data_IF_276533036255
#
_entry.id   IF_276533036255
#
_cell.length_a   1.000
_cell.length_b   1.000
_cell.length_c   1.000
_cell.angle_alpha   90.00
_cell.angle_beta   90.00
_cell.angle_gamma   90.00
#
_symmetry.space_group_name_H-M   'P 1'
#
loop_
_entity.id
_entity.type
_entity.pdbx_description
1 polymer ?
#
# COMPACT_ATOMS: atom_id res chain seq x y z
N UNK A 1 23.79 -29.71 -59.93
CA UNK A 1 23.71 -28.53 -59.18
C UNK A 1 22.64 -27.92 -59.99
N UNK A 2 21.37 -28.10 -58.62
CA UNK A 2 20.38 -26.77 -59.12
C UNK A 2 20.74 -25.48 -58.34
N UNK A 3 20.47 -24.79 -58.99
CA UNK A 3 20.17 -23.02 -58.61
C UNK A 3 19.65 -22.70 -57.54
N UNK A 4 20.19 -22.07 -56.76
CA UNK A 4 19.70 -21.26 -55.37
C UNK A 4 18.38 -20.51 -56.34
N UNK A 5 16.94 -20.92 -55.06
CA UNK A 5 16.21 -20.44 -55.36
C UNK A 5 16.11 -18.85 -54.77
N UNK A 6 16.35 -17.75 -56.07
CA UNK A 6 16.16 -16.25 -55.48
C UNK A 6 14.87 -16.21 -54.48
N UNK A 7 15.19 -15.87 -52.98
CA UNK A 7 14.15 -15.46 -52.33
C UNK A 7 13.70 -14.03 -52.50
N UNK A 8 12.44 -13.89 -52.94
CA UNK A 8 12.11 -13.02 -53.21
C UNK A 8 11.27 -12.33 -51.87
N UNK A 9 12.55 -11.18 -51.32
CA UNK A 9 11.94 -10.16 -50.07
C UNK A 9 10.98 -9.44 -50.26
N UNK A 10 9.89 -9.99 -49.66
CA UNK A 10 8.42 -8.88 -49.31
C UNK A 10 8.60 -7.82 -49.21
N UNK A 11 8.27 -6.56 -49.81
CA UNK A 11 8.24 -5.53 -49.61
C UNK A 11 7.74 -4.59 -48.43
N UNK A 12 7.84 -3.53 -47.84
CA UNK A 12 7.13 -3.61 -46.80
C UNK A 12 5.95 -2.97 -47.26
N UNK A 13 6.15 -1.84 -48.62
CA UNK A 13 5.45 -1.37 -49.09
C UNK A 13 5.41 -1.56 -50.83
N UNK A 14 4.31 -2.06 -51.20
CA UNK A 14 4.65 -2.41 -53.09
C UNK A 14 3.58 -0.80 -53.48
N UNK A 15 4.47 -0.78 -54.76
CA UNK A 15 3.46 0.08 -55.59
C UNK A 15 2.25 -0.01 -55.80
N UNK A 16 1.99 -1.30 -55.84
CA UNK A 16 0.09 -1.29 -55.66
C UNK A 16 -0.39 -0.87 -54.65
N UNK A 17 0.52 -0.92 -53.68
CA UNK A 17 -0.43 -0.69 -52.28
C UNK A 17 -0.37 1.30 -51.94
N UNK A 18 0.73 1.41 -52.73
CA UNK A 18 0.66 3.46 -52.93
C UNK A 18 0.08 3.95 -54.06
N UNK A 19 -1.02 3.16 -55.04
CA UNK A 19 -1.29 3.31 -56.18
C UNK A 19 -2.69 3.23 -55.45
N UNK A 20 -3.03 2.26 -54.92
CA UNK A 20 -4.67 2.00 -53.68
C UNK A 20 -4.94 2.89 -53.01
N UNK A 21 -3.81 3.22 -52.03
CA UNK A 21 -4.31 4.50 -51.24
C UNK A 21 -4.08 5.72 -52.01
N UNK A 22 -3.94 6.01 -53.65
CA UNK A 22 -4.29 7.25 -54.44
C UNK A 22 -5.09 7.36 -54.69
N UNK A 23 -5.71 6.27 -55.14
CA UNK A 23 -6.76 5.70 -55.76
C UNK A 23 -7.97 5.65 -54.90
N UNK A 24 -7.93 5.27 -53.61
CA UNK A 24 -8.87 5.78 -53.35
C UNK A 24 -8.36 5.68 -51.32
N UNK A 25 -8.02 6.83 -51.07
CA UNK A 25 -8.18 7.28 -49.45
C UNK A 25 -9.43 6.67 -48.42
N UNK A 26 -10.08 5.76 -48.36
CA UNK A 26 -11.06 4.98 -47.66
C UNK A 26 -10.04 4.68 -45.98
N UNK A 27 -10.85 4.66 -45.36
CA UNK A 27 -10.31 4.64 -43.85
C UNK A 27 -10.13 3.13 -44.28
N UNK A 28 -10.86 2.02 -44.53
CA UNK A 28 -10.40 0.74 -44.71
C UNK A 28 -9.48 0.37 -45.75
N UNK A 29 -8.75 1.37 -46.54
CA UNK A 29 -7.37 1.06 -47.18
C UNK A 29 -6.21 1.20 -46.52
N UNK A 30 -6.90 2.41 -45.47
CA UNK A 30 -5.28 3.15 -44.23
C UNK A 30 -5.01 1.77 -43.12
N UNK A 31 -6.63 1.66 -43.08
CA UNK A 31 -5.79 0.10 -41.73
C UNK A 31 -5.22 -1.24 -42.32
N UNK A 32 -5.46 -1.26 -43.87
CA UNK A 32 -5.29 -2.77 -44.71
C UNK A 32 -3.61 -2.24 -44.54
N UNK A 33 -3.22 -1.25 -45.17
CA UNK A 33 -1.96 -0.64 -45.17
C UNK A 33 -1.17 -0.51 -43.88
N UNK A 34 -1.63 -0.26 -43.19
CA UNK A 34 -1.13 -0.49 -41.43
C UNK A 34 -1.48 -1.70 -40.88
N UNK A 35 -2.08 -2.64 -41.55
CA UNK A 35 -1.77 -3.95 -40.55
C UNK A 35 -0.64 -4.86 -41.29
N UNK A 36 -0.33 -4.09 -42.53
CA UNK A 36 0.88 -4.70 -43.29
C UNK A 36 2.26 -4.09 -42.86
N UNK A 37 1.82 -2.90 -42.84
CA UNK A 37 3.48 -1.86 -42.13
C UNK A 37 3.56 -2.41 -40.60
N UNK A 38 2.69 -2.58 -40.08
CA UNK A 38 3.43 -2.60 -38.59
C UNK A 38 3.13 -4.27 -38.13
N UNK A 39 2.80 -5.14 -38.98
CA UNK A 39 3.24 -6.74 -38.95
C UNK A 39 5.05 -6.48 -39.57
N UNK A 40 5.21 -6.04 -40.23
CA UNK A 40 6.55 -6.15 -40.79
C UNK A 40 7.33 -5.36 -39.43
N UNK A 41 6.70 -3.99 -39.20
CA UNK A 41 7.71 -3.27 -38.07
C UNK A 41 7.99 -4.25 -36.96
N UNK A 42 6.59 -4.95 -36.61
CA UNK A 42 6.89 -5.71 -35.50
C UNK A 42 7.43 -7.45 -35.36
N UNK A 43 7.91 -7.74 -36.60
CA UNK A 43 8.62 -8.56 -37.07
C UNK A 43 9.96 -8.58 -36.74
N UNK A 44 10.56 -7.43 -36.56
CA UNK A 44 11.73 -6.80 -36.81
C UNK A 44 12.35 -6.80 -38.12
N UNK A 45 11.63 -7.00 -39.72
CA UNK A 45 12.24 -7.42 -41.06
C UNK A 45 12.49 -6.17 -42.09
N UNK A 46 12.57 -4.99 -40.94
CA UNK A 46 12.47 -3.75 -41.71
C UNK A 46 13.88 -3.42 -41.71
N UNK A 47 14.59 -2.27 -42.52
CA UNK A 47 15.90 -1.86 -42.73
C UNK A 47 15.57 -0.35 -42.06
N UNK A 48 16.62 0.30 -41.77
CA UNK A 48 16.70 1.34 -40.75
C UNK A 48 15.89 2.71 -42.03
N UNK A 49 15.43 2.40 -43.07
CA UNK A 49 15.10 3.63 -43.73
C UNK A 49 13.75 3.14 -43.92
N UNK A 50 13.16 2.04 -43.82
CA UNK A 50 11.87 1.39 -43.66
C UNK A 50 11.51 1.47 -42.22
N UNK A 51 11.66 1.41 -41.58
CA UNK A 51 11.87 1.60 -39.63
C UNK A 51 11.07 2.93 -40.23
N UNK A 52 12.53 3.81 -40.14
CA UNK A 52 11.85 5.55 -39.97
C UNK A 52 10.87 5.94 -40.77
N UNK A 53 10.87 5.16 -42.23
CA UNK A 53 9.49 5.57 -42.72
C UNK A 53 8.31 5.28 -42.11
N UNK A 54 8.60 3.58 -41.70
CA UNK A 54 6.74 3.11 -41.24
C UNK A 54 6.89 4.32 -39.70
N UNK A 55 7.80 4.68 -38.68
CA UNK A 55 7.35 4.97 -37.90
C UNK A 55 6.81 6.78 -37.66
N UNK A 56 7.25 7.08 -39.65
CA UNK A 56 6.73 8.59 -39.83
C UNK A 56 5.17 8.65 -39.88
N UNK A 57 4.81 7.01 -40.66
CA UNK A 57 3.86 7.07 -41.04
C UNK A 57 2.51 6.33 -39.60
N UNK A 58 3.29 6.21 -38.84
CA UNK A 58 2.46 6.06 -37.50
C UNK A 58 1.97 7.23 -36.58
N UNK A 59 2.94 8.38 -36.93
CA UNK A 59 2.44 9.61 -36.62
C UNK A 59 1.93 10.76 -37.31
N UNK A 60 1.84 10.09 -38.65
CA UNK A 60 0.43 10.17 -39.61
C UNK A 60 -1.03 10.26 -38.98
N UNK A 61 -0.85 8.86 -38.89
CA UNK A 61 -1.96 7.98 -38.73
C UNK A 61 -2.63 8.03 -36.91
N UNK A 62 -2.00 8.15 -36.35
CA UNK A 62 -2.40 8.99 -34.89
C UNK A 62 -2.73 10.17 -35.26
N UNK A 63 -3.05 10.60 -36.08
CA UNK A 63 -3.82 12.05 -36.34
C UNK A 63 -5.00 11.98 -37.27
N UNK A 64 -5.23 10.74 -37.36
CA UNK A 64 -6.26 10.60 -38.90
C UNK A 64 -7.52 10.92 -37.83
N UNK A 65 -8.41 11.27 -39.07
CA UNK A 65 -9.65 11.77 -38.31
C UNK A 65 -10.14 10.83 -37.97
N UNK A 66 -10.45 9.52 -38.66
CA UNK A 66 -11.10 8.21 -38.37
C UNK A 66 -10.64 7.89 -37.10
N UNK A 67 -11.38 7.76 -36.60
CA UNK A 67 -11.71 6.90 -35.57
C UNK A 67 -10.90 5.23 -34.85
N UNK A 68 -11.60 4.88 -36.54
CA UNK A 68 -11.28 3.61 -36.85
C UNK A 68 -9.57 3.00 -37.19
N UNK A 69 -9.02 4.11 -37.53
CA UNK A 69 -7.65 4.11 -38.15
C UNK A 69 -6.48 4.00 -36.80
N UNK A 70 -6.99 4.76 -35.95
CA UNK A 70 -6.42 5.65 -34.42
C UNK A 70 -6.40 4.33 -34.00
N UNK A 71 -8.06 3.47 -34.12
CA UNK A 71 -7.87 2.08 -33.00
C UNK A 71 -7.31 0.97 -33.60
N UNK A 72 -7.38 1.14 -34.56
CA UNK A 72 -6.35 -0.26 -35.42
C UNK A 72 -4.77 -0.30 -35.19
N UNK A 73 -4.28 1.43 -35.36
CA UNK A 73 -2.66 1.97 -35.16
C UNK A 73 -2.94 1.54 -33.48
N UNK A 74 -3.78 1.85 -32.17
CA UNK A 74 -3.39 0.95 -31.07
C UNK A 74 -3.10 0.03 -30.93
N UNK A 75 -3.70 -1.11 -31.27
CA UNK A 75 -4.20 -2.31 -31.31
C UNK A 75 -2.91 -3.05 -32.18
N UNK A 76 -2.30 -2.59 -32.90
CA UNK A 76 -1.28 -3.18 -33.65
C UNK A 76 0.57 -2.98 -33.26
N UNK A 77 0.01 -1.54 -32.44
CA UNK A 77 1.77 -1.57 -32.01
C UNK A 77 1.44 -1.50 -30.33
N UNK A 78 0.57 -1.98 -29.67
CA UNK A 78 -0.04 -1.96 -27.87
C UNK A 78 1.67 -2.85 -27.94
N UNK A 79 2.06 -4.11 -28.17
CA UNK A 79 2.49 -5.05 -27.75
C UNK A 79 4.44 -4.78 -28.52
N UNK A 80 4.54 -3.88 -28.81
CA UNK A 80 5.73 -3.54 -29.43
C UNK A 80 6.92 -2.96 -28.98
N UNK A 81 7.99 -2.86 -28.13
CA UNK A 81 8.60 -2.08 -27.27
C UNK A 81 9.28 -1.30 -27.63
N UNK A 82 9.62 -1.09 -29.28
CA UNK A 82 10.28 -0.98 -30.29
C UNK A 82 9.25 0.50 -30.88
N UNK A 83 8.52 0.74 -30.14
CA UNK A 83 7.81 1.68 -30.93
C UNK A 83 7.81 3.27 -30.53
N UNK A 84 7.92 4.41 -31.10
CA UNK A 84 8.25 5.82 -30.71
C UNK A 84 7.48 6.16 -29.59
N UNK A 85 8.23 6.27 -28.28
CA UNK A 85 7.21 6.99 -27.00
C UNK A 85 6.46 8.16 -27.71
N UNK A 86 6.65 9.29 -28.20
CA UNK A 86 5.75 10.18 -29.02
C UNK A 86 4.41 9.81 -29.76
N UNK A 87 4.26 8.64 -30.66
CA UNK A 87 3.37 7.76 -31.15
C UNK A 87 2.28 7.29 -29.64
N UNK A 88 3.07 6.14 -28.99
CA UNK A 88 2.03 6.21 -27.86
C UNK A 88 1.36 7.17 -26.77
N UNK A 89 2.26 7.76 -26.20
CA UNK A 89 1.75 9.30 -25.78
C UNK A 89 0.41 9.76 -26.07
N UNK A 90 0.42 9.75 -27.57
CA UNK A 90 -0.38 10.71 -28.35
C UNK A 90 -1.52 9.82 -28.38
N UNK A 91 -1.39 8.92 -28.66
CA UNK A 91 -2.81 7.79 -28.60
C UNK A 91 -3.38 7.39 -27.57
N UNK A 92 -2.84 7.69 -26.22
CA UNK A 92 -3.31 6.90 -25.22
C UNK A 92 -4.31 8.42 -24.53
N UNK A 93 -3.75 9.42 -25.05
CA UNK A 93 -4.48 10.60 -24.45
C UNK A 93 -6.01 10.90 -25.41
N UNK A 94 -5.89 9.94 -26.45
CA UNK A 94 -7.08 10.48 -27.27
C UNK A 94 -8.18 9.16 -26.56
N UNK A 95 -9.65 9.12 -27.16
CA UNK A 95 -10.58 8.77 -26.73
C UNK A 95 -10.66 6.86 -26.53
N UNK A 96 -11.30 6.48 -25.54
CA UNK A 96 -11.12 5.16 -24.82
C UNK A 96 -10.71 4.07 -25.41
N UNK A 97 -12.02 3.68 -26.82
CA UNK A 97 -10.95 2.71 -27.68
C UNK A 97 -9.81 2.68 -28.53
N UNK A 98 -9.21 4.25 -28.37
CA UNK A 98 -7.81 3.86 -28.87
C UNK A 98 -7.18 4.02 -27.70
N UNK A 99 -7.36 4.31 -26.94
CA UNK A 99 -6.59 4.50 -25.29
C UNK A 99 -6.01 2.77 -24.78
N UNK A 100 -7.45 2.63 -24.40
CA UNK A 100 -7.43 1.52 -23.84
C UNK A 100 -6.91 0.53 -24.11
N UNK A 101 -6.33 0.02 -25.58
CA UNK A 101 -5.29 -1.19 -25.63
C UNK A 101 -3.93 -0.96 -25.26
N UNK A 102 -3.36 0.33 -25.33
CA UNK A 102 -2.15 0.69 -24.83
C UNK A 102 -2.14 0.74 -23.51
N UNK A 103 -3.53 1.58 -22.72
CA UNK A 103 -3.56 1.18 -21.33
C UNK A 103 -3.46 0.06 -20.26
N UNK A 104 -3.79 -0.90 -21.03
CA UNK A 104 -3.49 -2.24 -20.87
C UNK A 104 -1.82 -3.04 -20.80
N UNK A 105 -1.55 -2.95 -22.55
CA UNK A 105 -0.52 -4.01 -22.60
C UNK A 105 0.65 -2.97 -23.27
N UNK A 106 0.55 -2.15 -23.02
CA UNK A 106 1.50 -1.12 -23.63
C UNK A 106 3.17 -1.69 -22.96
N UNK A 107 3.97 -1.58 -23.39
CA UNK A 107 5.34 -2.26 -23.07
C UNK A 107 6.10 -1.09 -23.11
N UNK A 108 5.92 0.25 -23.81
CA UNK A 108 6.49 1.60 -23.81
C UNK A 108 6.34 2.69 -22.37
N UNK A 109 5.05 2.72 -21.69
CA UNK A 109 4.60 3.58 -21.02
C UNK A 109 5.13 2.55 -19.70
N UNK A 110 5.61 3.88 -18.93
CA UNK A 110 6.28 3.74 -17.27
C UNK A 110 5.40 4.28 -16.67
N UNK A 111 5.89 3.88 -14.88
CA UNK A 111 5.08 4.10 -14.02
C UNK A 111 4.62 5.35 -14.18
N UNK A 112 5.84 6.24 -14.42
CA UNK A 112 5.57 7.76 -14.25
C UNK A 112 4.58 8.13 -15.20
N UNK A 113 4.35 7.56 -16.08
CA UNK A 113 3.21 8.19 -17.41
C UNK A 113 2.11 7.53 -16.86
N UNK A 114 2.00 6.18 -16.17
CA UNK A 114 0.81 5.62 -15.60
C UNK A 114 -0.10 6.75 -14.67
N UNK A 115 0.74 7.08 -14.14
CA UNK A 115 0.68 7.77 -13.02
C UNK A 115 0.10 8.95 -13.17
N UNK A 116 0.47 10.05 -14.04
CA UNK A 116 0.25 10.80 -14.66
C UNK A 116 -0.81 10.91 -15.25
N UNK A 117 -1.26 10.08 -16.12
CA UNK A 117 -2.58 9.62 -16.80
C UNK A 117 -3.71 9.05 -15.75
N UNK A 118 -3.14 8.66 -14.47
CA UNK A 118 -4.36 8.79 -13.55
C UNK A 118 -4.44 9.50 -12.98
N UNK A 119 -4.17 10.73 -12.64
CA UNK A 119 -4.04 11.58 -11.84
C UNK A 119 -4.84 12.58 -12.92
N UNK A 120 -4.75 12.83 -14.38
CA UNK A 120 -5.09 13.78 -15.29
C UNK A 120 -6.61 13.00 -15.89
N UNK A 121 -6.99 12.03 -15.72
CA UNK A 121 -7.68 11.25 -16.21
C UNK A 121 -9.17 11.04 -15.07
N UNK A 122 -10.33 11.58 -15.81
CA UNK A 122 -11.93 11.06 -14.90
C UNK A 122 -12.61 9.72 -15.45
N UNK A 123 -12.02 9.44 -16.72
CA UNK A 123 -12.22 8.32 -17.12
C UNK A 123 -11.91 7.00 -16.67
N UNK A 124 -13.12 6.34 -16.00
CA UNK A 124 -12.79 5.05 -15.22
C UNK A 124 -12.92 3.84 -16.19
N UNK A 125 -12.88 3.76 -17.78
CA UNK A 125 -12.55 2.47 -18.30
C UNK A 125 -11.24 2.91 -18.62
N UNK A 126 -10.41 3.68 -19.00
CA UNK A 126 -9.07 4.18 -18.94
C UNK A 126 -8.51 4.16 -18.00
N UNK A 127 -8.89 4.41 -16.43
CA UNK A 127 -8.56 3.91 -15.07
C UNK A 127 -8.27 2.18 -14.69
N UNK A 128 -9.53 1.81 -15.32
CA UNK A 128 -9.58 0.13 -15.14
C UNK A 128 -8.75 -0.46 -16.19
N UNK A 129 -8.20 -0.02 -17.22
CA UNK A 129 -7.26 -0.27 -18.19
C UNK A 129 -6.30 -0.20 -17.63
N UNK A 130 -5.75 0.63 -16.91
CA UNK A 130 -4.28 0.77 -16.35
C UNK A 130 -4.70 -0.26 -14.93
N UNK A 131 -5.38 -0.59 -14.21
CA UNK A 131 -5.21 -1.38 -13.06
C UNK A 131 -5.50 -3.07 -13.58
N UNK A 132 -5.91 -3.09 -14.81
CA UNK A 132 -5.99 -4.75 -15.74
C UNK A 132 -4.15 -4.96 -16.04
N UNK A 133 -3.77 -4.00 -16.00
CA UNK A 133 -2.17 -3.86 -16.69
C UNK A 133 -1.19 -5.25 -16.03
N UNK A 134 -0.71 -6.69 -16.63
CA UNK A 134 0.42 -6.91 -15.73
C UNK A 134 1.71 -6.26 -15.39
N UNK A 135 1.43 -6.66 -13.78
CA UNK A 135 2.08 -6.41 -13.39
C UNK A 135 2.45 -4.92 -12.90
N UNK A 136 1.15 -4.60 -12.35
CA UNK A 136 0.96 -3.04 -11.55
C UNK A 136 1.67 -2.64 -9.95
N UNK A 137 2.78 -1.71 -10.23
CA UNK A 137 3.52 -1.38 -9.36
C UNK A 137 2.92 -1.07 -8.63
N UNK A 138 3.78 -1.24 -7.19
CA UNK A 138 3.10 -0.05 -5.56
C UNK A 138 2.21 0.94 -5.62
N UNK A 139 3.56 1.67 -6.74
CA UNK A 139 3.07 3.22 -6.74
C UNK A 139 2.17 3.68 -7.48
N UNK A 140 1.63 2.88 -8.71
CA UNK A 140 0.51 3.17 -9.63
C UNK A 140 -0.79 2.51 -8.56
N UNK A 141 -0.66 1.61 -7.96
CA UNK A 141 -1.43 0.72 -7.24
C UNK A 141 -2.31 2.05 -6.30
N UNK A 142 -1.20 2.85 -5.68
CA UNK A 142 -1.28 3.90 -4.55
C UNK A 142 -2.00 4.95 -5.43
N UNK A 143 -1.92 5.45 -6.74
CA UNK A 143 -2.50 6.44 -7.63
C UNK A 143 -3.71 6.44 -7.98
N UNK A 144 -3.79 4.66 -8.09
CA UNK A 144 -5.42 4.11 -8.65
C UNK A 144 -6.28 4.19 -7.65
N UNK A 145 -5.91 3.69 -6.24
CA UNK A 145 -6.51 3.66 -4.97
C UNK A 145 -6.77 5.43 -4.73
N UNK A 146 -6.20 6.27 -4.97
CA UNK A 146 -6.36 7.64 -4.46
C UNK A 146 -7.30 8.28 -4.99
N UNK A 147 -7.96 7.55 -6.42
CA UNK A 147 -8.91 8.18 -7.36
C UNK A 147 -10.29 8.03 -6.31
N UNK A 148 -10.15 6.93 -5.63
CA UNK A 148 -11.91 6.49 -4.71
C UNK A 148 -12.85 6.30 -5.39
N UNK A 149 -12.56 5.68 -6.85
CA UNK A 149 -13.95 5.23 -8.14
C UNK A 149 -13.64 3.89 -7.20
N UNK A 150 -15.04 3.35 -7.42
CA UNK A 150 -15.12 2.06 -6.78
C UNK A 150 -15.01 0.76 -7.91
N UNK A 151 -15.24 0.98 -8.86
CA UNK A 151 -15.01 0.25 -10.13
C UNK A 151 -13.67 0.11 -10.67
N UNK A 152 -12.91 0.79 -9.70
CA UNK A 152 -11.38 0.95 -10.61
C UNK A 152 -10.74 0.17 -9.37
N UNK A 153 -11.17 0.45 -8.35
CA UNK A 153 -10.07 -0.47 -7.28
C UNK A 153 -10.49 -1.84 -7.13
N UNK A 154 -12.28 -1.70 -7.68
CA UNK A 154 -12.62 -3.54 -7.90
C UNK A 154 -11.81 -4.16 -8.56
N UNK A 155 -11.89 -4.01 -9.91
CA UNK A 155 -10.18 -3.69 -10.90
C UNK A 155 -8.87 -4.10 -10.78
N UNK A 156 -8.80 -3.55 -9.54
CA UNK A 156 -7.12 -3.57 -9.06
C UNK A 156 -7.25 -4.27 -7.96
N UNK A 157 -8.07 -4.97 -7.68
CA UNK A 157 -7.96 -6.23 -6.01
C UNK A 157 -8.01 -7.09 -7.23
N UNK A 158 -8.86 -7.46 -8.12
CA UNK A 158 -9.42 -8.94 -9.01
C UNK A 158 -8.04 -8.98 -9.58
N UNK A 159 -7.12 -7.85 -9.87
CA UNK A 159 -6.17 -8.21 -10.53
C UNK A 159 -4.62 -8.95 -9.73
N UNK A 160 -4.60 -10.58 -10.09
CA UNK A 160 -3.63 -10.82 -8.44
C UNK A 160 -2.07 -10.54 -8.68
N UNK A 161 -1.82 -9.74 -10.15
CA UNK A 161 -0.06 -9.40 -9.98
C UNK A 161 -0.23 -8.12 -9.73
N UNK A 162 -1.52 -7.48 -9.46
CA UNK A 162 -1.44 -6.38 -8.92
C UNK A 162 -0.44 -6.15 -7.19
N UNK A 163 0.82 -5.13 -7.10
CA UNK A 163 1.34 -5.15 -5.63
C UNK A 163 0.46 -3.89 -5.08
N UNK A 164 0.11 -4.59 -3.85
CA UNK A 164 -0.88 -3.31 -3.13
C UNK A 164 0.01 -3.59 -1.73
N UNK A 165 0.26 -2.10 -1.55
CA UNK A 165 1.03 -2.26 0.07
C UNK A 165 -0.52 -2.21 1.17
N UNK A 166 -0.46 -2.32 2.61
CA UNK A 166 -0.46 -2.87 3.35
C UNK A 166 -1.37 -1.29 3.89
N UNK A 167 -0.56 -0.51 3.34
CA UNK A 167 -1.04 1.22 3.62
C UNK A 167 -2.06 1.42 2.71
N UNK A 168 -2.35 0.91 1.21
CA UNK A 168 -2.98 1.41 0.38
C UNK A 168 -4.28 0.07 0.38
N UNK A 169 -4.22 -0.80 1.12
CA UNK A 169 -5.04 -1.86 1.64
C UNK A 169 -6.26 -1.11 3.38
N UNK A 170 -5.25 -0.31 4.06
CA UNK A 170 -6.22 0.67 4.90
C UNK A 170 -6.48 1.61 4.39
N UNK A 171 -6.11 2.12 2.90
CA UNK A 171 -6.99 2.59 2.75
C UNK A 171 -8.29 3.03 1.95
N UNK A 172 -8.53 1.57 1.26
CA UNK A 172 -9.28 1.16 0.55
C UNK A 172 -10.64 0.43 1.87
N UNK A 173 -10.41 0.07 2.79
CA UNK A 173 -10.76 -0.52 3.94
C UNK A 173 -11.58 0.79 4.94
N UNK A 174 -11.00 1.79 4.86
CA UNK A 174 -11.18 3.31 5.51
C UNK A 174 -12.33 3.74 4.07
N UNK A 175 -12.05 3.75 2.92
CA UNK A 175 -13.18 4.38 1.93
C UNK A 175 -13.97 3.63 1.60
N UNK A 176 -13.75 2.29 1.60
CA UNK A 176 -15.25 1.23 1.10
C UNK A 176 -15.72 0.22 2.02
N UNK A 177 -15.50 0.80 3.25
CA UNK A 177 -16.01 0.36 4.65
C UNK A 177 -17.45 -0.44 4.01
N UNK A 178 -18.36 0.17 3.57
CA UNK A 178 -19.43 -0.40 3.08
C UNK A 178 -20.18 -0.83 2.49
N UNK A 179 -18.82 -1.11 1.32
CA UNK A 179 -18.77 -2.07 -0.16
C UNK A 179 -18.86 -3.55 -0.13
N UNK A 180 -19.15 -4.30 0.06
CA UNK A 180 -19.17 -5.48 0.60
C UNK A 180 -18.26 -6.39 -0.97
N UNK A 181 -18.66 -6.03 -1.58
CA UNK A 181 -18.33 -6.22 -3.17
C UNK A 181 -16.68 -5.81 -3.17
N UNK A 182 -16.38 -5.25 -2.73
CA UNK A 182 -14.76 -5.11 -2.97
C UNK A 182 -13.96 -5.54 -1.60
N UNK A 183 -14.92 -5.64 -0.35
CA UNK A 183 -14.41 -6.17 1.01
C UNK A 183 -14.20 -7.73 0.78
N UNK A 184 -15.12 -8.04 -0.18
CA UNK A 184 -14.73 -10.17 -0.41
C UNK A 184 -13.60 -10.11 -1.92
N UNK A 185 -13.44 -8.96 -2.74
CA UNK A 185 -12.12 -9.50 -3.06
C UNK A 185 -10.82 -9.55 -2.69
N UNK A 186 -11.13 -8.50 -1.77
CA UNK A 186 -9.81 -8.14 -0.95
C UNK A 186 -9.23 -9.60 -0.39
N UNK A 187 -10.41 -10.41 0.49
CA UNK A 187 -10.77 -11.63 0.82
C UNK A 187 -9.86 -12.64 -0.17
N UNK A 188 -10.33 -12.36 -1.13
CA UNK A 188 -10.28 -13.47 -2.28
C UNK A 188 -8.82 -13.30 -2.99
N UNK A 189 -8.11 -12.25 -3.07
CA UNK A 189 -6.39 -12.51 -3.18
C UNK A 189 -6.07 -13.20 -2.56
N UNK A 190 -4.70 -13.69 -3.11
CA UNK A 190 -3.77 -14.42 -2.54
C UNK A 190 -3.02 -14.43 -1.43
N UNK A 191 -2.58 -12.53 -2.00
CA UNK A 191 -1.34 -12.18 -0.75
C UNK A 191 -2.41 -11.13 -0.31
N UNK A 192 -3.01 -11.40 0.76
CA UNK A 192 -3.58 -10.83 1.68
C UNK A 192 -2.76 -10.40 3.13
N UNK A 193 -2.36 -9.23 3.43
CA UNK A 193 -1.52 -9.78 4.88
C UNK A 193 -2.35 -9.48 5.86
N UNK A 194 -1.86 -10.59 6.81
CA UNK A 194 -2.71 -10.95 8.03
C UNK A 194 -2.96 -9.68 9.11
N UNK A 195 -2.47 -8.67 9.19
CA UNK A 195 -2.74 -7.19 9.86
C UNK A 195 -4.01 -6.51 8.66
N UNK A 196 -4.27 -6.81 7.55
CA UNK A 196 -4.68 -6.31 7.42
C UNK A 196 -6.36 -7.12 7.11
N UNK A 197 -6.10 -8.94 7.17
CA UNK A 197 -7.43 -9.62 6.82
C UNK A 197 -7.59 -9.32 8.82
N UNK A 198 -7.26 -9.03 10.03
CA UNK A 198 -7.20 -9.17 11.12
C UNK A 198 -8.13 -7.32 10.99
N UNK A 199 -7.98 -6.49 10.57
CA UNK A 199 -8.46 -5.42 10.36
C UNK A 199 -10.33 -5.63 9.78
N UNK A 200 -10.10 -6.32 8.47
CA UNK A 200 -11.33 -6.92 7.56
C UNK A 200 -12.38 -7.76 9.27
N UNK A 201 -12.11 -8.85 9.32
CA UNK A 201 -12.86 -9.18 10.76
C UNK A 201 -13.79 -8.25 11.19
N UNK A 202 -13.30 -7.11 11.56
CA UNK A 202 -14.10 -6.04 12.55
C UNK A 202 -15.27 -4.97 11.05
N UNK A 203 -15.18 -5.38 9.99
CA UNK A 203 -15.76 -4.85 9.02
C UNK A 203 -16.37 -5.78 8.02
N UNK A 204 -16.44 -7.02 8.22
CA UNK A 204 -16.85 -7.83 7.14
C UNK A 204 -18.07 -8.48 7.89
N UNK A 205 -19.09 -8.97 6.71
CA UNK A 205 -20.01 -10.29 7.47
C UNK A 205 -19.42 -11.62 7.77
N UNK A 206 -20.02 -11.91 8.83
CA UNK A 206 -19.59 -13.45 9.63
C UNK A 206 -19.07 -14.16 8.47
N UNK A 207 -19.48 -14.81 6.98
CA UNK A 207 -19.55 -15.29 6.13
C UNK A 207 -17.66 -15.07 5.91
N UNK A 208 -17.23 -14.17 5.47
CA UNK A 208 -16.22 -13.40 4.96
C UNK A 208 -15.16 -13.71 6.42
N UNK A 209 -15.76 -13.16 7.21
CA UNK A 209 -15.18 -13.41 8.74
C UNK A 209 -14.70 -15.12 9.10
N UNK A 210 -15.62 -16.08 8.49
CA UNK A 210 -15.08 -17.66 8.47
C UNK A 210 -14.33 -17.59 7.81
N UNK A 211 -13.91 -17.61 6.21
CA UNK A 211 -13.26 -17.68 5.27
C UNK A 211 -11.73 -17.37 5.79
N UNK A 212 -11.60 -16.11 6.58
CA UNK A 212 -10.24 -15.52 7.05
C UNK A 212 -10.03 -16.20 7.98
N UNK A 213 -10.27 -16.67 8.71
CA UNK A 213 -10.23 -17.57 10.29
C UNK A 213 -9.95 -18.85 9.53
N UNK A 214 -10.26 -19.72 8.35
CA UNK A 214 -9.46 -20.83 8.07
C UNK A 214 -8.61 -20.50 7.49
N UNK A 215 -8.06 -19.35 6.62
CA UNK A 215 -6.80 -19.41 6.09
C UNK A 215 -6.05 -18.69 7.03
N UNK A 216 -6.15 -18.10 8.15
CA UNK A 216 -5.15 -17.20 8.75
C UNK A 216 -5.40 -17.59 10.29
N UNK A 217 -6.10 -18.80 11.21
CA UNK A 217 -6.84 -19.15 12.37
C UNK A 217 -5.19 -18.48 13.68
N UNK A 218 -4.67 -19.39 13.88
CA UNK A 218 -3.50 -19.22 14.91
C UNK A 218 -2.81 -17.51 14.82
N UNK A 219 -2.72 -17.11 13.39
CA UNK A 219 -1.67 -15.76 13.13
C UNK A 219 -2.84 -14.45 13.78
N UNK A 220 -4.14 -15.05 13.32
CA UNK A 220 -5.23 -14.24 13.22
C UNK A 220 -5.47 -13.35 14.80
N UNK A 221 -5.47 -14.56 15.58
CA UNK A 221 -5.93 -14.28 16.92
C UNK A 221 -4.80 -13.24 17.80
N UNK A 222 -3.49 -13.80 17.28
CA UNK A 222 -2.87 -13.12 17.94
C UNK A 222 -2.22 -11.54 17.45
N UNK A 223 -2.61 -11.16 16.22
CA UNK A 223 -2.89 -10.21 15.48
C UNK A 223 -3.74 -8.69 15.65
N UNK A 224 -4.88 -10.19 15.64
CA UNK A 224 -6.24 -9.29 16.10
C UNK A 224 -6.16 -8.48 17.67
N UNK A 225 -5.68 -9.64 18.72
CA UNK A 225 -5.49 -9.13 20.23
C UNK A 225 -4.43 -7.71 19.94
N UNK A 226 -2.98 -7.93 19.58
CA UNK A 226 -2.43 -6.61 18.98
C UNK A 226 -3.03 -5.80 18.64
N UNK A 227 -3.77 -5.42 17.78
CA UNK A 227 -4.72 -4.78 17.07
C UNK A 227 -5.41 -3.91 18.24
N UNK A 228 -6.40 -4.69 18.43
CA UNK A 228 -7.42 -3.93 19.81
C UNK A 228 -6.12 -3.64 20.60
N UNK A 229 -5.30 -4.30 21.29
CA UNK A 229 -4.45 -3.74 22.07
C UNK A 229 -3.82 -2.04 21.41
N UNK A 230 -3.55 -1.79 20.40
CA UNK A 230 -3.14 -0.83 19.63
C UNK A 230 -4.28 0.15 19.74
N UNK A 231 -5.44 0.10 19.00
CA UNK A 231 -6.84 0.78 19.01
C UNK A 231 -7.25 1.12 20.81
N UNK A 232 -6.90 0.22 21.46
CA UNK A 232 -7.41 0.89 22.63
C UNK A 232 -6.68 1.91 23.32
N UNK A 233 -5.36 1.84 23.12
CA UNK A 233 -4.13 2.49 22.88
C UNK A 233 -4.37 3.95 22.57
N UNK A 234 -4.73 4.21 21.10
CA UNK A 234 -4.91 5.06 20.43
C UNK A 234 -6.41 5.76 20.49
N UNK A 235 -7.06 4.99 21.13
CA UNK A 235 -8.11 6.01 21.89
C UNK A 235 -8.21 6.61 23.15
N UNK A 236 -7.16 6.31 23.59
CA UNK A 236 -6.33 7.40 25.13
C UNK A 236 -5.87 8.52 23.69
N UNK A 237 -6.74 9.34 23.74
CA UNK A 237 -6.27 10.77 23.08
C UNK A 237 -5.74 11.37 24.28
N UNK A 238 -4.51 12.22 24.04
CA UNK A 238 -3.86 12.84 24.66
C UNK A 238 -4.08 14.05 25.80
N UNK A 239 -5.64 14.32 25.38
CA UNK A 239 -6.49 15.64 25.72
C UNK A 239 -7.29 14.76 26.91
N UNK A 240 -7.44 13.19 27.02
CA UNK A 240 -8.35 12.85 27.88
C UNK A 240 -8.41 12.61 29.53
N UNK A 241 -9.24 12.96 30.22
CA UNK A 241 -9.20 13.44 31.57
C UNK A 241 -8.67 11.93 32.15
N UNK A 242 -8.07 12.55 33.40
CA UNK A 242 -7.72 11.03 34.12
C UNK A 242 -8.59 10.39 34.51
N UNK A 243 -10.39 10.94 35.44
CA UNK A 243 -10.82 10.03 35.11
C UNK A 243 -11.62 9.09 33.96
N UNK A 244 -11.43 10.00 32.81
CA UNK A 244 -12.15 9.02 31.40
C UNK A 244 -10.77 7.60 31.43
N UNK A 245 -9.74 7.93 31.62
CA UNK A 245 -8.31 7.04 31.38
C UNK A 245 -8.99 5.97 32.82
N UNK A 246 -9.09 6.25 33.98
CA UNK A 246 -9.64 5.34 34.81
C UNK A 246 -10.66 4.53 34.40
N UNK A 247 -11.77 5.54 33.99
CA UNK A 247 -12.96 4.66 33.44
C UNK A 247 -12.60 3.35 32.70
N UNK A 248 -11.72 3.93 31.47
CA UNK A 248 -11.33 2.82 30.14
C UNK A 248 -10.24 1.62 31.24
N UNK A 249 -9.16 1.99 32.04
CA UNK A 249 -8.62 1.07 32.55
C UNK A 249 -9.74 0.09 33.61
N UNK A 250 -10.43 0.50 34.18
CA UNK A 250 -11.55 -0.11 35.02
C UNK A 250 -12.40 -1.26 34.36
N UNK A 251 -12.88 -0.62 33.37
CA UNK A 251 -13.78 -1.55 31.59
C UNK A 251 -12.76 -2.27 31.54
N UNK A 252 -11.62 -2.51 31.20
CA UNK A 252 -10.50 -3.33 30.54
C UNK A 252 -9.92 -4.42 31.91
N UNK A 253 -10.06 -3.75 32.88
CA UNK A 253 -9.89 -4.69 34.03
C UNK A 253 -11.23 -5.92 34.10
N UNK A 254 -12.71 -5.26 34.18
CA UNK A 254 -13.52 -5.65 34.01
C UNK A 254 -13.71 -7.26 33.24
N UNK A 255 -13.40 -6.85 31.95
CA UNK A 255 -13.57 -7.76 30.54
C UNK A 255 -12.58 -8.60 30.51
N UNK A 256 -11.66 -8.81 31.03
CA UNK A 256 -10.01 -9.15 31.07
C UNK A 256 -9.11 -8.54 29.80
N UNK A 257 -9.85 -7.67 29.24
CA UNK A 257 -8.67 -7.39 28.38
C UNK A 257 -7.30 -6.35 28.63
N UNK A 258 -7.81 -6.24 29.80
CA UNK A 258 -6.12 -5.45 30.21
C UNK A 258 -4.94 -6.73 30.56
N UNK A 259 -3.97 -6.49 29.25
CA UNK A 259 -2.91 -7.65 29.21
C UNK A 259 -1.38 -6.96 29.57
N UNK A 260 -0.90 -7.94 29.84
CA UNK A 260 0.40 -6.73 30.53
C UNK A 260 0.97 -5.97 28.93
N UNK A 261 0.59 -7.06 27.72
CA UNK A 261 1.16 -5.91 26.87
C UNK A 261 0.54 -4.74 26.27
N UNK A 262 -0.81 -4.06 26.77
CA UNK A 262 -1.29 -3.14 26.94
C UNK A 262 0.09 -2.07 27.56
N UNK A 263 -0.26 -2.58 29.01
CA UNK A 263 0.57 -1.70 29.65
C UNK A 263 1.57 -1.56 29.50
N UNK A 264 2.69 -2.54 28.53
CA UNK A 264 3.71 -1.61 27.86
C UNK A 264 3.59 -0.74 26.95
N UNK A 265 2.57 -1.29 26.30
CA UNK A 265 2.64 -0.58 24.69
C UNK A 265 2.10 0.64 25.20
N UNK A 266 1.51 0.77 26.24
CA UNK A 266 0.98 2.27 27.04
C UNK A 266 2.37 3.18 26.98
N UNK A 267 3.12 2.51 27.91
CA UNK A 267 4.63 2.84 28.11
C UNK A 267 5.28 2.85 27.22
N UNK A 268 5.19 2.79 25.88
CA UNK A 268 6.15 2.54 24.65
C UNK A 268 5.77 3.83 23.68
N UNK A 269 4.58 4.27 24.08
CA UNK A 269 3.84 5.37 23.47
C UNK A 269 4.01 6.82 24.53
N UNK A 270 4.48 6.58 25.35
CA UNK A 270 4.75 7.82 26.24
C UNK A 270 3.33 8.23 27.49
N UNK A 271 2.46 6.95 27.10
CA UNK A 271 1.27 7.26 28.21
C UNK A 271 1.39 7.01 29.50
N UNK A 272 1.81 7.97 29.96
CA UNK A 272 2.16 7.45 31.68
C UNK A 272 1.15 7.37 32.72
N UNK A 273 -0.16 8.57 32.45
CA UNK A 273 -1.57 8.46 33.13
C UNK A 273 -1.99 6.83 32.92
N UNK A 274 -2.02 6.70 31.73
CA UNK A 274 -2.70 5.33 31.80
C UNK A 274 -2.01 4.20 32.66
N UNK A 275 -0.10 3.89 31.89
CA UNK A 275 0.52 3.24 32.67
C UNK A 275 0.17 3.25 34.41
N UNK A 276 0.35 4.50 35.34
CA UNK A 276 0.17 4.18 36.70
C UNK A 276 -1.15 3.90 37.01
N UNK A 277 -2.13 4.04 36.45
CA UNK A 277 -3.47 3.66 36.61
C UNK A 277 -3.92 2.35 36.67
N UNK A 278 -3.15 1.76 35.43
CA UNK A 278 -3.15 0.25 34.84
C UNK A 278 -2.26 -0.58 36.10
N UNK A 279 -1.02 -0.12 36.82
CA UNK A 279 -0.58 -0.50 37.51
C UNK A 279 -1.06 -0.37 38.67
N UNK A 280 -1.38 0.53 39.22
CA UNK A 280 -2.62 0.81 40.33
C UNK A 280 -3.56 -0.33 40.29
N UNK A 281 -4.12 -0.49 39.28
CA UNK A 281 -5.24 -1.78 39.42
C UNK A 281 -4.89 -2.75 39.45
N UNK A 282 -3.49 -3.13 38.93
CA UNK A 282 -3.08 -4.74 38.86
C UNK A 282 -2.65 -4.58 40.19
N UNK A 283 -1.72 -3.66 41.24
CA UNK A 283 -1.08 -4.04 42.02
C UNK A 283 -2.63 -3.88 43.46
N UNK A 284 -3.82 -3.45 43.23
CA UNK A 284 -4.96 -3.11 44.39
C UNK A 284 -4.81 -2.04 44.93
N UNK A 285 -3.56 -1.07 44.63
CA UNK A 285 -3.72 0.11 45.59
C UNK A 285 -4.46 1.32 44.73
N UNK A 286 -4.58 2.38 45.72
CA UNK A 286 -5.31 4.09 45.30
C UNK A 286 -4.40 4.41 44.48
N UNK A 287 -5.22 4.53 42.66
CA UNK A 287 -3.79 5.58 41.54
C UNK A 287 -3.56 6.65 42.32
N UNK A 288 -3.44 7.95 43.21
CA UNK A 288 -2.68 8.38 43.74
C UNK A 288 -0.97 7.79 44.77
N UNK A 289 -1.48 6.80 45.25
CA UNK A 289 -0.38 6.16 45.68
C UNK A 289 0.69 5.43 44.14
N UNK A 290 0.10 4.58 43.75
CA UNK A 290 0.35 4.06 42.71
C UNK A 290 1.55 5.02 41.34
N UNK A 291 0.95 6.41 41.10
CA UNK A 291 1.65 7.62 40.54
C UNK A 291 2.49 8.25 41.10
N UNK A 292 2.29 8.32 42.55
CA UNK A 292 3.83 8.75 43.47
C UNK A 292 5.00 7.45 43.59
N UNK A 293 4.35 6.70 43.23
CA UNK A 293 5.69 5.12 43.56
C UNK A 293 6.28 4.97 41.83
N UNK A 294 5.58 5.34 41.06
CA UNK A 294 5.95 5.44 39.49
C UNK A 294 6.95 7.10 39.24
N UNK A 295 6.32 7.46 39.85
CA UNK A 295 7.19 9.43 39.86
C UNK A 295 8.16 9.48 41.30
N UNK A 296 8.38 8.27 41.92
CA UNK A 296 9.70 8.44 43.13
C UNK A 296 11.05 8.15 41.89
N UNK A 297 11.60 9.44 42.34
CA UNK A 297 12.72 9.70 42.12
C UNK A 297 13.69 8.36 42.71
N UNK A 298 13.50 7.66 44.04
CA UNK A 298 14.08 6.71 44.10
C UNK A 298 13.65 5.52 43.35
N UNK A 299 14.68 4.71 43.45
CA UNK A 299 14.55 3.53 42.57
C UNK A 299 13.73 2.31 43.06
N UNK A 300 13.98 2.19 44.67
CA UNK A 300 12.54 1.58 45.78
C UNK A 300 11.38 1.68 45.08
N UNK A 301 10.49 2.72 44.91
CA UNK A 301 8.81 3.42 44.82
C UNK A 301 8.48 2.24 43.68
N UNK A 302 9.30 1.81 42.20
CA UNK A 302 8.49 1.32 41.38
C UNK A 302 8.65 0.10 41.09
N UNK A 303 9.72 -0.23 41.92
CA UNK A 303 10.27 -1.86 42.19
C UNK A 303 9.32 -2.41 42.96
N UNK A 304 8.85 -1.92 44.37
CA UNK A 304 7.74 -2.39 45.00
C UNK A 304 6.60 -2.53 44.78
N UNK A 305 6.27 -1.61 43.84
CA UNK A 305 5.17 -1.56 42.66
C UNK A 305 5.10 -2.61 41.77
N UNK A 306 6.46 -2.76 41.12
CA UNK A 306 6.17 -3.76 39.88
C UNK A 306 6.24 -5.30 40.67
N UNK A 307 6.70 -5.07 41.70
CA UNK A 307 6.96 -6.49 42.67
C UNK A 307 5.13 -7.00 42.98
N UNK A 308 4.35 -6.19 43.23
CA UNK A 308 2.92 -6.25 43.74
C UNK A 308 2.37 -6.91 42.49
N UNK A 309 2.55 -6.50 41.01
CA UNK A 309 1.75 -7.15 39.85
C UNK A 309 2.20 -8.62 39.55
N UNK A 310 1.42 -9.05 38.25
CA UNK A 310 2.03 -10.17 37.85
C UNK A 310 2.72 -10.05 36.72
N UNK A 311 3.29 -8.82 36.70
CA UNK A 311 4.26 -8.65 35.64
C UNK A 311 5.43 -9.67 35.55
N UNK A 312 6.17 -9.73 34.50
CA UNK A 312 7.33 -10.38 34.48
C UNK A 312 8.74 -10.31 34.83
N UNK A 313 9.66 -10.31 35.85
CA UNK A 313 10.59 -10.04 36.41
C UNK A 313 11.48 -9.48 34.98
N UNK A 314 11.64 -10.73 34.11
CA UNK A 314 12.67 -10.19 32.99
C UNK A 314 12.02 -9.24 32.51
N UNK A 315 11.32 -8.42 32.68
CA UNK A 315 11.00 -7.22 31.76
C UNK A 315 11.28 -5.46 32.71
N UNK A 316 11.04 -5.79 33.62
CA UNK A 316 11.57 -4.89 34.58
C UNK A 316 12.87 -4.02 34.46
N UNK A 317 14.07 -4.64 34.44
CA UNK A 317 15.35 -3.52 33.86
C UNK A 317 14.48 -2.38 32.70
N UNK A 318 14.35 -3.31 31.43
CA UNK A 318 13.56 -2.74 30.30
C UNK A 318 12.88 -1.56 30.47
N UNK A 319 11.65 -1.57 31.21
CA UNK A 319 11.12 -0.95 31.66
C UNK A 319 10.93 -0.27 32.51
N UNK A 320 11.74 -0.16 33.76
CA UNK A 320 12.78 0.55 34.36
C UNK A 320 13.25 2.12 33.74
N UNK A 321 13.94 1.16 32.30
CA UNK A 321 14.68 2.20 31.70
C UNK A 321 13.81 3.23 30.77
N UNK A 322 13.10 2.66 30.01
CA UNK A 322 11.98 3.50 29.51
C UNK A 322 11.07 4.48 30.17
N UNK A 323 10.75 3.75 31.66
CA UNK A 323 10.06 4.66 32.50
C UNK A 323 10.64 6.23 32.35
N UNK A 324 11.96 5.50 33.18
CA UNK A 324 13.09 7.01 33.64
C UNK A 324 13.07 7.85 32.35
N UNK A 325 13.21 7.70 31.16
CA UNK A 325 13.43 8.36 29.88
C UNK A 325 12.02 9.22 29.45
N UNK A 326 10.64 8.17 29.17
CA UNK A 326 9.82 8.80 29.28
C UNK A 326 9.24 10.25 30.83
N UNK A 327 9.84 9.37 32.04
CA UNK A 327 9.52 10.79 32.94
C UNK A 327 10.99 12.07 32.25
N UNK A 328 11.83 11.70 31.66
CA UNK A 328 12.62 12.61 31.68
C UNK A 328 12.00 13.64 30.86
N UNK A 329 11.62 12.93 29.75
CA UNK A 329 10.86 13.68 28.09
C UNK A 329 9.66 14.60 28.46
N UNK A 330 9.19 14.12 29.38
CA UNK A 330 8.05 14.61 30.28
C UNK A 330 8.16 16.48 30.32
N UNK A 331 9.32 16.94 31.01
CA UNK A 331 10.09 18.21 30.60
C UNK A 331 10.23 18.73 29.25
N UNK A 332 10.22 18.21 28.23
CA UNK A 332 10.38 18.92 26.68
C UNK A 332 9.28 18.93 25.72
N UNK A 333 8.44 20.49 25.31
CA UNK A 333 7.57 20.55 24.97
C UNK A 333 7.83 20.40 23.74
N UNK A 334 8.30 20.09 23.27
CA UNK A 334 9.17 19.51 21.17
C UNK A 334 8.60 17.94 21.36
N UNK A 335 8.32 16.83 22.16
CA UNK A 335 7.70 15.37 21.92
C UNK A 335 6.58 15.29 22.58
N UNK A 336 6.03 15.03 21.72
CA UNK A 336 4.14 14.87 21.69
C UNK A 336 4.54 13.18 21.97
N UNK A 337 3.79 12.77 22.91
CA UNK A 337 3.47 11.37 22.89
C UNK A 337 2.90 11.14 21.94
N UNK A 338 2.80 9.52 21.11
CA UNK A 338 2.29 8.66 20.16
C UNK A 338 2.73 9.53 18.90
N UNK A 339 3.52 10.59 18.88
CA UNK A 339 4.09 10.68 17.55
C UNK A 339 4.94 10.03 17.12
N UNK A 340 5.33 10.05 15.38
CA UNK A 340 6.94 9.23 14.89
C UNK A 340 7.75 10.11 15.86
N UNK A 341 8.26 11.18 15.93
CA UNK A 341 9.20 12.53 16.68
C UNK A 341 9.24 11.76 18.01
N UNK A 342 8.32 11.81 18.58
CA UNK A 342 8.36 10.65 20.39
C UNK A 342 9.13 9.50 20.05
N UNK A 343 8.88 8.51 19.35
CA UNK A 343 9.38 7.31 19.37
C UNK A 343 10.86 7.42 18.77
N UNK A 344 10.87 8.04 17.93
CA UNK A 344 12.50 7.75 17.29
C UNK A 344 13.26 8.70 18.13
N UNK A 345 12.89 9.84 19.09
CA UNK A 345 13.97 10.19 20.29
C UNK A 345 13.78 8.89 21.30
N UNK A 346 12.86 8.28 21.75
CA UNK A 346 13.07 7.04 22.62
C UNK A 346 13.74 6.01 22.54
N UNK A 347 13.94 6.01 20.83
CA UNK A 347 14.92 4.98 20.69
C UNK A 347 16.09 5.05 20.57
N UNK A 348 16.21 6.43 20.36
CA UNK A 348 17.76 7.09 20.41
C UNK A 348 17.70 7.22 22.10
N UNK A 349 17.58 7.24 22.84
CA UNK A 349 17.92 7.27 24.19
C UNK A 349 17.85 6.11 24.84
N UNK A 350 17.06 5.20 24.69
CA UNK A 350 17.01 3.59 24.96
C UNK A 350 18.46 3.36 24.46
N UNK A 351 18.83 3.66 23.17
CA UNK A 351 20.09 3.04 22.46
C UNK A 351 21.27 3.64 23.67
N UNK A 352 21.15 5.26 23.71
CA UNK A 352 22.72 5.16 24.29
C UNK A 352 22.43 5.71 25.82
N UNK A 353 21.55 5.07 26.55
CA UNK A 353 21.91 4.87 28.14
C UNK A 353 22.25 3.34 28.27
N UNK A 354 21.85 2.60 27.09
CA UNK A 354 22.39 0.99 27.22
C UNK A 354 23.91 0.62 26.92
N UNK A 355 24.17 1.43 26.54
CA UNK A 355 25.89 1.35 25.75
C UNK A 355 26.74 0.93 27.03
N UNK A 356 25.77 1.52 28.44
CA UNK A 356 27.01 1.06 29.65
C UNK A 356 26.30 -0.34 30.48
N UNK A 357 25.22 -0.83 29.86
CA UNK A 357 24.98 -2.09 30.57
C UNK A 357 24.10 -2.90 29.83
N UNK A 358 24.23 -4.55 29.34
CA UNK A 358 23.62 -5.30 29.07
C UNK A 358 22.04 -5.42 29.73
N UNK A 359 21.22 -5.01 29.40
CA UNK A 359 19.85 -5.00 29.37
C UNK A 359 18.85 -6.53 28.67
N UNK A 360 18.49 -6.88 29.67
CA UNK A 360 17.82 -8.20 29.15
C UNK A 360 16.25 -7.86 28.17
N UNK A 361 15.70 -8.56 27.56
CA UNK A 361 14.70 -7.83 26.45
C UNK A 361 14.62 -6.41 26.31
N UNK A 362 15.48 -5.18 25.94
CA UNK A 362 15.57 -4.51 25.62
C UNK A 362 15.44 -4.42 24.14
N UNK A 363 16.23 -5.05 23.23
CA UNK A 363 15.24 -5.42 21.70
C UNK A 363 14.02 -5.49 21.61
N UNK A 364 13.53 -6.15 22.44
CA UNK A 364 11.95 -6.32 22.61
C UNK A 364 11.27 -4.68 22.57
N UNK A 365 11.65 -4.37 23.52
CA UNK A 365 10.80 -2.87 23.96
C UNK A 365 11.26 -1.80 22.88
N UNK A 366 12.71 -1.63 22.08
CA UNK A 366 12.67 -1.17 20.57
C UNK A 366 12.34 -1.47 19.53
N UNK A 367 11.47 -2.46 19.44
CA UNK A 367 10.98 -3.11 18.41
C UNK A 367 9.38 -2.52 18.31
N UNK A 368 8.66 -2.39 20.33
CA UNK A 368 7.49 -2.21 20.48
C UNK A 368 7.68 -0.32 19.94
N UNK A 369 8.35 0.34 20.81
CA UNK A 369 8.30 1.82 20.32
C UNK A 369 8.37 1.64 18.74
N UNK A 370 9.07 1.06 18.30
CA UNK A 370 9.22 1.14 16.50
C UNK A 370 8.24 0.88 15.92
N UNK A 371 7.24 0.21 16.17
CA UNK A 371 5.90 -0.50 15.91
C UNK A 371 4.88 0.36 16.05
N UNK A 372 4.88 1.61 17.40
CA UNK A 372 4.41 2.45 17.69
C UNK A 372 4.39 3.85 16.85
N UNK A 373 6.03 3.65 16.48
CA UNK A 373 5.83 5.02 15.36
C UNK A 373 5.91 4.74 13.82
N UNK A 374 5.25 3.74 13.64
CA UNK A 374 5.09 3.19 11.74
C UNK A 374 3.54 3.71 11.45
N UNK A 375 2.91 4.37 12.24
CA UNK A 375 1.38 4.90 11.51
C UNK A 375 1.69 6.76 10.82
#
# INVERSE_FOLDING_TARGET
MPLPSTSTKTSMLTQEDIDRLLREDSADTRVDLLEKISGFYNEDELNDHERMYAEQIFRLLMRDAERKVRENLALALKDNPDVPRDVIIGLVNDEPPVSIPLLESSLVLSDADLIRIVESSRDTSKLSAVARRPNVSNRVSTALVETSYPQVVSTLLENQSAQISENNYNKIIEQFSDHEDIQQRMVERTELPVSVAAILIQHVSDRLTHLLHERYGESLEKVTQQLKETLTLDLINWQSSEEDVEALVNNMAKQGSLSVSIVFSALCRGYLSFFSIALARLAGIPKSNAKRLVEDPGKKGFEALYAKTDLPDSMYAAIRLLLDIVIDMRELEDYKPGTPGYSDHVITELVGRSESSEIDNLSYVIALVRNAARR
#
